data_IF_477211580308
#
_entry.id   IF_477211580308
#
_cell.length_a   1.000
_cell.length_b   1.000
_cell.length_c   1.000
_cell.angle_alpha   90.00
_cell.angle_beta   90.00
_cell.angle_gamma   90.00
#
_symmetry.space_group_name_H-M   'P 1'
#
loop_
_entity.id
_entity.type
_entity.pdbx_description
1 polymer ?
#
# COMPACT_ATOMS: atom_id res chain seq x y z
N UNK A 1 -7.73 -1.36 -14.35
CA UNK A 1 -6.72 -0.26 -15.44
C UNK A 1 -5.27 -0.52 -15.16
N UNK A 2 -4.58 -0.46 -15.74
CA UNK A 2 -2.98 -0.15 -15.39
C UNK A 2 -2.69 0.96 -15.34
N UNK A 3 -1.16 1.54 -14.46
CA UNK A 3 -0.54 2.23 -14.34
C UNK A 3 0.45 2.74 -15.55
N UNK A 4 0.36 2.59 -16.71
CA UNK A 4 1.53 2.91 -17.91
C UNK A 4 0.99 4.33 -18.57
N UNK A 5 2.37 4.34 -18.30
CA UNK A 5 1.99 6.24 -18.50
C UNK A 5 1.63 7.17 -17.44
N UNK A 6 1.26 6.74 -16.36
CA UNK A 6 0.76 7.88 -15.12
C UNK A 6 2.21 8.19 -14.79
N UNK A 7 2.31 9.77 -14.77
CA UNK A 7 3.94 10.16 -14.01
C UNK A 7 2.71 10.69 -12.63
N UNK A 8 3.61 10.89 -11.72
CA UNK A 8 3.19 11.30 -10.51
C UNK A 8 4.41 12.46 -9.59
N UNK A 9 4.01 13.21 -9.20
CA UNK A 9 5.40 13.77 -8.82
C UNK A 9 6.06 13.04 -7.93
N UNK A 10 7.55 13.58 -6.77
CA UNK A 10 8.34 13.23 -6.05
C UNK A 10 7.47 13.00 -4.93
N UNK A 11 6.70 13.96 -4.42
CA UNK A 11 5.81 13.91 -3.37
C UNK A 11 4.69 14.69 -3.62
N UNK A 12 3.43 14.42 -3.00
CA UNK A 12 2.35 14.40 -2.70
C UNK A 12 1.78 14.64 -1.04
N UNK A 13 1.12 16.60 -0.79
CA UNK A 13 1.53 16.56 0.54
C UNK A 13 -0.12 16.00 1.01
N UNK A 14 -1.23 15.41 -0.14
CA UNK A 14 -2.75 15.39 -0.04
C UNK A 14 -2.30 13.51 0.14
N UNK A 15 -3.72 13.08 -0.47
CA UNK A 15 -3.50 11.88 -0.71
C UNK A 15 -3.51 11.44 -2.25
N UNK A 16 -3.33 10.13 -2.33
CA UNK A 16 -3.26 9.59 -3.91
C UNK A 16 -4.47 8.62 -4.10
N UNK A 17 -5.13 8.32 -4.90
CA UNK A 17 -6.36 7.65 -5.14
C UNK A 17 -6.15 6.70 -6.21
N UNK A 18 -5.99 5.99 -6.24
CA UNK A 18 -5.80 4.57 -7.69
C UNK A 18 -6.59 3.31 -7.56
N UNK A 19 -8.13 3.66 -7.05
CA UNK A 19 -8.74 3.02 -6.80
C UNK A 19 -9.05 2.11 -8.00
N UNK A 20 -9.55 1.95 -9.26
CA UNK A 20 -9.56 0.77 -9.86
C UNK A 20 -8.03 0.73 -10.74
N UNK A 21 -6.98 0.53 -9.98
CA UNK A 21 -5.27 0.24 -10.50
C UNK A 21 -5.78 -1.52 -9.80
N UNK A 22 -5.68 -2.69 -11.14
CA UNK A 22 -5.65 -3.90 -10.87
C UNK A 22 -4.22 -4.51 -10.93
N UNK A 23 -3.04 -3.37 -11.68
CA UNK A 23 -1.84 -4.74 -11.14
C UNK A 23 -0.71 -3.24 -11.07
N UNK A 24 0.11 -3.02 -9.78
CA UNK A 24 0.70 -2.30 -10.08
C UNK A 24 2.31 -2.44 -10.71
N UNK A 25 2.39 -3.24 -11.73
CA UNK A 25 3.11 -2.96 -13.06
C UNK A 25 3.59 -1.93 -13.45
N UNK A 26 4.61 -1.14 -13.44
CA UNK A 26 5.20 0.08 -14.65
C UNK A 26 4.73 1.45 -13.37
N UNK A 27 4.11 0.63 -12.45
CA UNK A 27 3.85 2.17 -11.10
C UNK A 27 5.24 2.55 -10.09
N UNK A 28 5.04 4.16 -10.56
CA UNK A 28 6.15 4.76 -9.86
C UNK A 28 5.35 5.42 -8.79
N UNK A 29 5.35 4.98 -7.72
CA UNK A 29 4.40 6.14 -6.78
C UNK A 29 5.80 7.34 -6.11
N UNK A 30 5.35 8.29 -5.22
CA UNK A 30 5.97 9.28 -5.03
C UNK A 30 6.84 8.39 -3.76
N UNK A 31 7.77 8.88 -3.37
CA UNK A 31 9.09 8.42 -2.29
C UNK A 31 7.84 8.84 -0.83
N UNK A 32 7.06 10.14 -0.90
CA UNK A 32 6.39 10.07 0.23
C UNK A 32 5.12 10.77 0.00
N UNK A 33 3.95 10.46 0.77
CA UNK A 33 2.34 10.95 0.64
C UNK A 33 2.00 11.32 1.86
N UNK A 34 1.70 12.46 2.25
CA UNK A 34 1.38 13.47 3.25
C UNK A 34 -0.16 12.78 3.36
N UNK A 35 -1.47 12.50 2.65
CA UNK A 35 -2.13 11.90 2.89
C UNK A 35 -1.73 10.37 2.85
N UNK A 36 -3.10 9.29 2.61
CA UNK A 36 -3.83 8.45 2.68
C UNK A 36 -3.77 8.11 1.00
N UNK A 37 -3.38 6.39 0.91
CA UNK A 37 -2.94 5.71 -0.44
C UNK A 37 -4.30 4.67 -0.75
N UNK A 38 -4.71 5.07 -1.36
CA UNK A 38 -5.66 3.88 -1.94
C UNK A 38 -5.40 3.30 -3.30
N UNK A 39 -5.64 1.91 -3.05
CA UNK A 39 -5.42 0.60 -4.03
C UNK A 39 -6.34 -0.19 -3.94
N UNK A 40 -7.42 0.22 -3.85
CA UNK A 40 -8.70 -0.90 -3.13
C UNK A 40 -8.39 -2.17 -4.37
N UNK A 41 -8.15 -1.82 -5.64
CA UNK A 41 -9.01 -2.90 -6.34
C UNK A 41 -7.17 -3.82 -6.88
N UNK A 42 -6.44 -3.58 -6.26
CA UNK A 42 -4.93 -4.09 -6.64
C UNK A 42 -5.26 -5.40 -5.89
N UNK A 43 -4.96 -6.46 -6.75
CA UNK A 43 -5.24 -8.15 -6.37
C UNK A 43 -4.20 -8.84 -6.08
N UNK A 44 -2.98 -8.02 -6.39
CA UNK A 44 -1.24 -8.81 -5.96
C UNK A 44 -0.14 -7.68 -5.45
N UNK A 45 0.34 -7.92 -5.12
CA UNK A 45 1.72 -7.12 -4.69
C UNK A 45 2.75 -7.36 -5.54
N UNK A 46 2.82 -7.78 -6.92
CA UNK A 46 4.12 -8.28 -7.78
C UNK A 46 3.93 -6.80 -8.30
N UNK A 47 5.11 -6.58 -8.28
CA UNK A 47 5.67 -4.77 -8.99
C UNK A 47 5.53 -3.98 -8.11
N UNK A 48 4.84 -3.95 -6.96
CA UNK A 48 4.28 -2.78 -5.50
C UNK A 48 5.64 -2.71 -5.39
N UNK A 49 5.97 -1.00 -5.14
CA UNK A 49 6.85 -0.64 -4.29
C UNK A 49 6.21 0.90 -4.12
N UNK A 50 5.63 0.03 -2.47
CA UNK A 50 5.06 1.69 -2.01
C UNK A 50 5.89 2.52 -1.19
N UNK A 51 5.47 4.46 -1.28
CA UNK A 51 6.47 4.92 -0.44
C UNK A 51 6.88 4.79 0.48
N UNK A 52 8.10 5.54 1.05
CA UNK A 52 8.64 5.22 2.18
C UNK A 52 7.85 5.62 3.45
N UNK A 53 7.45 6.84 3.33
CA UNK A 53 6.23 7.27 4.34
C UNK A 53 5.01 7.43 3.62
N UNK A 54 4.13 6.79 4.53
CA UNK A 54 2.39 7.67 4.16
C UNK A 54 2.29 8.27 5.58
N UNK A 55 1.99 9.35 5.57
CA UNK A 55 0.82 10.16 6.86
C UNK A 55 -0.20 9.66 7.40
N UNK A 56 -1.27 9.59 6.15
CA UNK A 56 -2.19 8.95 6.47
C UNK A 56 -2.43 7.47 6.60
N UNK A 57 -3.60 6.76 5.58
CA UNK A 57 -3.84 5.20 6.02
C UNK A 57 -3.19 4.85 4.18
N UNK A 58 -3.21 3.43 4.20
CA UNK A 58 -2.69 2.70 3.21
C UNK A 58 -3.82 1.43 2.62
N UNK A 59 -4.76 1.48 1.81
CA UNK A 59 -5.73 0.87 1.60
C UNK A 59 -5.31 -0.43 0.67
N UNK A 60 -4.94 -1.69 1.05
CA UNK A 60 -4.75 -2.41 -0.27
C UNK A 60 -6.12 -3.39 0.35
N UNK A 61 -7.18 -3.20 0.04
CA UNK A 61 -8.56 -4.24 0.46
C UNK A 61 -8.86 -5.23 -0.62
N UNK A 62 -8.49 -5.37 -1.89
CA UNK A 62 -8.26 -6.35 -2.58
C UNK A 62 -7.47 -7.41 -2.63
N UNK A 63 -6.19 -7.31 -2.19
CA UNK A 63 -4.72 -7.94 -2.08
C UNK A 63 -5.52 -9.31 -1.31
N UNK A 64 -4.90 -10.34 -2.24
CA UNK A 64 -5.32 -11.82 -2.13
C UNK A 64 -4.32 -12.78 -1.33
N UNK A 65 -2.83 -12.06 -1.41
CA UNK A 65 -1.64 -12.77 -0.59
C UNK A 65 -0.95 -11.51 -0.07
N UNK A 66 -0.66 -11.76 1.01
CA UNK A 66 0.86 -11.20 1.35
C UNK A 66 2.34 -11.19 0.73
N UNK A 67 2.40 -12.46 -0.10
CA UNK A 67 3.56 -12.41 -0.63
C UNK A 67 3.94 -11.81 -1.52
N UNK A 68 5.16 -11.10 -1.10
CA UNK A 68 6.15 -10.09 -1.32
C UNK A 68 5.59 -8.47 -1.38
N UNK A 69 4.62 -8.20 -0.38
CA UNK A 69 4.41 -7.00 0.04
C UNK A 69 5.48 -6.46 0.86
N UNK A 70 5.97 -5.48 0.79
CA UNK A 70 6.78 -4.98 1.28
C UNK A 70 6.29 -3.20 1.97
N UNK A 71 6.33 -3.28 3.50
CA UNK A 71 5.39 -2.37 4.11
C UNK A 71 6.15 -1.08 4.22
N UNK A 72 5.81 0.37 4.19
CA UNK A 72 6.77 1.39 4.05
C UNK A 72 7.27 1.48 5.35
N UNK A 73 7.77 2.46 6.25
CA UNK A 73 8.90 2.89 6.95
C UNK A 73 7.90 3.08 7.82
N UNK A 74 7.22 4.27 7.34
CA UNK A 74 5.61 4.40 8.75
C UNK A 74 4.35 4.83 7.92
N UNK A 75 3.59 4.46 8.82
CA UNK A 75 2.39 4.79 8.45
C UNK A 75 1.69 5.65 9.33
N UNK A 76 0.93 6.66 9.34
CA UNK A 76 0.56 7.68 10.73
C UNK A 76 -0.89 7.32 10.94
N UNK A 77 -1.69 6.45 9.91
CA UNK A 77 -3.00 6.10 10.60
C UNK A 77 -3.44 4.52 10.41
N UNK A 78 -3.68 3.51 9.29
CA UNK A 78 -4.04 2.61 9.14
C UNK A 78 -3.39 1.80 8.14
N UNK A 79 -3.18 0.49 8.52
CA UNK A 79 -2.75 -0.56 7.09
C UNK A 79 -3.70 -1.44 7.11
N UNK A 80 -5.33 -1.02 6.18
CA UNK A 80 -6.44 -2.20 5.41
C UNK A 80 -5.94 -3.29 5.01
N UNK A 81 -5.84 -4.56 5.19
CA UNK A 81 -5.00 -5.71 4.59
C UNK A 81 -6.60 -6.60 4.35
N UNK A 82 -7.56 -6.03 3.90
CA UNK A 82 -9.22 -6.59 3.84
C UNK A 82 -9.54 -7.78 3.47
N UNK A 83 -8.66 -8.44 2.16
CA UNK A 83 -8.74 -10.00 1.80
C UNK A 83 -7.53 -10.91 2.49
N UNK A 84 -6.67 -10.30 3.14
CA UNK A 84 -5.79 -10.87 3.56
C UNK A 84 -6.02 -11.93 4.87
N UNK A 85 -5.59 -13.13 5.01
CA UNK A 85 -5.78 -14.40 6.43
C UNK A 85 -5.21 -13.52 6.92
N UNK A 86 -5.82 -13.61 8.99
CA UNK A 86 -5.56 -13.68 10.28
C UNK A 86 -4.21 -14.21 10.46
N UNK A 87 -3.82 -15.49 9.93
CA UNK A 87 -2.26 -15.80 9.59
C UNK A 87 -1.15 -15.03 8.78
N UNK A 88 -1.92 -14.60 7.33
CA UNK A 88 -0.80 -13.66 6.72
C UNK A 88 -0.76 -12.00 7.71
N UNK A 89 -1.65 -11.60 8.04
CA UNK A 89 -1.51 -10.16 8.93
C UNK A 89 -0.74 -10.40 10.13
N UNK A 90 -0.80 -11.62 10.83
CA UNK A 90 0.13 -11.75 11.70
C UNK A 90 1.77 -12.12 11.54
N UNK A 91 1.52 -12.82 10.37
CA UNK A 91 3.13 -12.88 9.80
C UNK A 91 3.60 -11.87 9.52
N UNK A 92 2.82 -10.61 9.21
CA UNK A 92 3.43 -8.91 8.68
C UNK A 92 3.48 -8.03 10.06
N UNK A 93 2.60 -8.09 10.79
CA UNK A 93 2.86 -8.08 12.53
C UNK A 93 4.14 -7.93 13.15
N UNK A 94 4.70 -9.45 12.64
CA UNK A 94 5.81 -9.55 13.17
C UNK A 94 7.13 -9.26 12.49
N UNK A 95 7.17 -9.41 10.96
CA UNK A 95 8.11 -9.13 10.41
C UNK A 95 8.15 -7.17 10.51
N UNK A 96 7.10 -6.81 10.67
CA UNK A 96 7.18 -5.33 10.77
C UNK A 96 6.44 -4.99 12.10
N UNK A 97 7.02 -5.07 13.19
CA UNK A 97 7.14 -4.35 14.64
C UNK A 97 6.16 -2.91 14.65
N UNK A 98 6.80 -2.11 14.09
CA UNK A 98 6.14 -0.77 13.98
C UNK A 98 5.14 -0.45 13.61
N UNK A 99 4.62 -1.29 12.76
CA UNK A 99 3.35 -1.08 12.15
C UNK A 99 2.54 -2.46 12.54
N UNK A 100 2.67 -2.50 13.50
CA UNK A 100 2.11 -4.35 14.48
C UNK A 100 0.65 -3.68 14.42
N UNK A 101 0.52 -2.48 15.19
CA UNK A 101 -0.69 -1.65 15.95
C UNK A 101 -1.68 -1.00 14.26
N UNK A 102 -1.39 -1.11 13.52
CA UNK A 102 -1.57 -0.79 12.07
C UNK A 102 -2.51 -1.46 11.19
N UNK A 103 -1.89 -2.67 11.75
CA UNK A 103 -2.65 -3.48 10.74
C UNK A 103 -3.88 -4.02 11.04
N UNK A 104 -4.56 -4.09 10.00
CA UNK A 104 -6.04 -4.41 9.96
C UNK A 104 -6.80 -5.20 9.16
#
# INVERSE_FOLDING_TARGET
TSAKGLKLPESIGDGLYLYSLTSAEGLKLPESIGGSLYLYSLTSAKGLKLPESIGGSLYLYSLTSAKGLKLPESIGDDLILGRLTSAEREILRKIYPRLASKII
#
